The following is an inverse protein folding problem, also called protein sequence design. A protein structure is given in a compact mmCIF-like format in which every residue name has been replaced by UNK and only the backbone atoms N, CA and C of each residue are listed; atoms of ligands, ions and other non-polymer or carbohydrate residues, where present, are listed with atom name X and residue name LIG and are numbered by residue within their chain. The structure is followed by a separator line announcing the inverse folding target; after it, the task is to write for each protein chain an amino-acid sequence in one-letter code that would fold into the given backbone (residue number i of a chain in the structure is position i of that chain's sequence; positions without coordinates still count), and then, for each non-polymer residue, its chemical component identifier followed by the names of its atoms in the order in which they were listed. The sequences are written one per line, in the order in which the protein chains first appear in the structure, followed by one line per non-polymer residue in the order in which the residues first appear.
data_IF_205231209071
#
_entry.id   IF_205231209071
#
_cell.length_a   1.000
_cell.length_b   1.000
_cell.length_c   1.000
_cell.angle_alpha   90.00
_cell.angle_beta   90.00
_cell.angle_gamma   90.00
#
_symmetry.space_group_name_H-M   'P 1'
#
loop_
_entity.id
_entity.type
_entity.pdbx_description
1 polymer ?
#
# COMPACT_ATOMS: atom_id res chain seq x y z
N UNK A 1 -12.05 -7.69 -1.53
CA UNK A 1 -10.78 -7.26 -0.92
C UNK A 1 -11.58 -6.97 0.35
N UNK A 2 -12.21 -6.95 1.01
CA UNK A 2 -12.18 -6.44 2.51
C UNK A 2 -12.30 -7.96 3.16
N UNK A 3 -12.67 -9.13 2.79
CA UNK A 3 -12.41 -10.28 3.20
C UNK A 3 -10.98 -11.08 3.21
N UNK A 4 -10.47 -10.51 2.17
CA UNK A 4 -8.94 -11.39 2.08
C UNK A 4 -8.48 -10.25 2.99
N UNK A 5 -8.44 -8.98 3.46
CA UNK A 5 -7.77 -8.17 4.38
C UNK A 5 -8.32 -8.46 5.73
N UNK A 6 -8.88 -8.59 6.65
CA UNK A 6 -9.16 -9.19 7.20
C UNK A 6 -8.98 -11.20 7.48
N UNK A 7 -8.82 -11.85 6.82
CA UNK A 7 -8.07 -12.77 7.00
C UNK A 7 -6.48 -12.56 7.21
N UNK A 8 -6.47 -11.84 5.81
CA UNK A 8 -4.55 -11.63 5.92
C UNK A 8 -4.41 -10.77 7.76
N UNK A 9 -5.27 -9.95 7.74
CA UNK A 9 -4.65 -9.41 8.98
C UNK A 9 -4.56 -10.84 10.58
N UNK A 10 -5.28 -11.26 10.27
CA UNK A 10 -5.23 -12.45 11.48
C UNK A 10 -4.48 -13.24 11.33
N UNK A 11 -3.56 -13.01 10.30
CA UNK A 11 -1.82 -13.84 10.57
C UNK A 11 -1.38 -13.07 10.99
N UNK A 12 -1.21 -11.60 10.84
CA UNK A 12 -0.13 -10.66 10.77
C UNK A 12 -0.04 -10.21 12.48
N UNK A 13 0.90 -10.69 13.17
CA UNK A 13 1.06 -10.30 14.92
C UNK A 13 0.27 -9.11 14.94
N UNK A 14 -0.30 -9.03 16.23
CA UNK A 14 -0.89 -7.43 17.01
C UNK A 14 -0.02 -6.57 16.38
N UNK A 15 1.72 -6.30 17.43
CA UNK A 15 2.41 -5.35 17.17
C UNK A 15 1.93 -4.57 15.25
N UNK A 16 2.05 -5.87 14.55
CA UNK A 16 2.65 -5.35 13.04
C UNK A 16 0.99 -4.81 12.42
N UNK A 17 0.04 -5.19 13.02
CA UNK A 17 -1.02 -5.64 12.53
C UNK A 17 -1.73 -3.88 11.63
N UNK A 18 -1.08 -2.42 12.19
CA UNK A 18 -1.51 -0.87 12.03
C UNK A 18 -0.52 -0.91 10.75
N UNK A 19 1.12 -1.12 10.69
CA UNK A 19 1.68 -0.82 9.76
C UNK A 19 1.16 -2.03 8.45
N UNK A 20 0.40 -2.88 8.42
CA UNK A 20 0.26 -3.71 7.32
C UNK A 20 -1.34 -3.12 7.22
N UNK A 21 -1.93 -2.60 7.73
CA UNK A 21 -2.88 -2.05 7.62
C UNK A 21 -2.59 -0.82 6.69
N UNK A 22 -1.60 0.00 7.08
CA UNK A 22 -1.09 1.27 6.61
C UNK A 22 -0.62 0.93 4.78
N UNK A 23 -0.03 -0.13 4.86
CA UNK A 23 0.28 -0.55 3.43
C UNK A 23 -0.62 -0.81 2.56
N UNK A 24 -1.64 -2.03 3.34
CA UNK A 24 -2.68 -2.05 2.19
C UNK A 24 -3.59 -0.74 1.81
N UNK A 25 -3.93 -0.18 2.93
CA UNK A 25 -4.79 1.37 2.21
C UNK A 25 -3.76 2.63 1.25
N UNK A 26 -2.79 2.31 1.17
CA UNK A 26 -1.82 2.83 0.72
C UNK A 26 -1.52 2.10 -0.79
N UNK A 27 -1.02 0.74 -0.83
CA UNK A 27 -1.50 -0.05 -2.38
C UNK A 27 -2.70 0.28 -2.63
N UNK A 28 -3.95 0.49 -2.24
CA UNK A 28 -5.68 0.86 -2.39
C UNK A 28 -5.43 1.87 -3.26
N UNK A 29 -5.06 2.64 -2.47
CA UNK A 29 -5.19 4.59 -2.80
C UNK A 29 -4.50 3.98 -4.11
N UNK A 30 -3.37 3.73 -4.58
CA UNK A 30 -2.54 3.95 -5.82
C UNK A 30 -3.23 3.54 -6.63
N UNK A 31 -4.03 2.05 -6.74
CA UNK A 31 -4.41 1.24 -7.61
C UNK A 31 -5.81 2.00 -8.07
N UNK A 32 -6.61 2.54 -6.94
CA UNK A 32 -7.60 3.09 -7.66
C UNK A 32 -7.22 4.65 -8.26
N UNK A 33 -6.19 5.12 -7.63
CA UNK A 33 -5.72 6.33 -8.38
C UNK A 33 -5.23 6.13 -10.10
N UNK A 34 -4.57 4.72 -10.19
CA UNK A 34 -4.44 4.53 -11.46
C UNK A 34 -6.17 4.58 -12.07
N UNK A 35 -6.48 3.54 -11.94
CA UNK A 35 -8.09 3.10 -12.50
C UNK A 35 -8.31 4.58 -12.76
N UNK A 36 -8.48 5.73 -12.03
CA UNK A 36 -9.24 6.80 -12.57
C UNK A 36 -8.45 7.57 -13.48
N UNK A 37 -7.13 7.62 -13.24
CA UNK A 37 -6.42 7.70 -14.51
C UNK A 37 -6.71 7.41 -15.99
N UNK A 38 -7.25 5.84 -16.10
CA UNK A 38 -7.43 5.78 -17.42
C UNK A 38 -8.56 5.79 -17.37
N UNK A 39 -9.72 5.86 -16.57
CA UNK A 39 -11.15 6.08 -17.03
C UNK A 39 -11.18 7.72 -17.28
N UNK A 40 -10.78 8.88 -16.26
CA UNK A 40 -11.48 9.86 -16.18
C UNK A 40 -10.24 10.98 -17.59
N UNK A 41 -8.96 10.04 -17.73
CA UNK A 41 -7.84 10.77 -18.04
C UNK A 41 -7.34 10.15 -19.62
N UNK A 42 -7.57 9.36 -19.74
CA UNK A 42 -7.30 8.45 -20.72
C UNK A 42 -5.71 7.86 -20.86
N UNK A 43 -5.17 8.15 -19.52
CA UNK A 43 -3.88 7.67 -19.31
C UNK A 43 -3.58 6.62 -18.30
N UNK A 44 -2.55 5.77 -18.91
CA UNK A 44 -2.28 4.43 -18.35
C UNK A 44 -0.89 4.24 -18.71
N UNK A 45 -0.50 3.89 -16.75
CA UNK A 45 1.02 3.34 -16.55
C UNK A 45 0.71 1.88 -16.87
N UNK A 46 2.55 1.80 -16.90
CA UNK A 46 2.88 0.09 -17.29
C UNK A 46 2.44 -0.21 -15.68
N UNK A 47 2.20 -1.55 -15.75
CA UNK A 47 2.36 -2.14 -14.15
C UNK A 47 3.67 -1.85 -13.62
N UNK A 48 4.89 -1.91 -14.06
CA UNK A 48 6.32 -1.73 -13.66
C UNK A 48 6.33 -0.70 -13.40
N UNK A 49 6.20 0.70 -13.54
CA UNK A 49 6.28 1.91 -13.07
C UNK A 49 5.08 2.34 -11.94
N UNK A 50 3.72 1.26 -11.70
CA UNK A 50 3.17 1.92 -10.42
C UNK A 50 3.86 1.08 -9.78
N UNK A 51 4.62 0.16 -9.70
CA UNK A 51 5.37 -0.60 -8.41
C UNK A 51 6.34 -0.02 -8.22
N UNK A 52 7.04 1.28 -8.82
CA UNK A 52 8.22 2.03 -8.63
C UNK A 52 7.61 2.42 -7.78
N UNK A 53 6.27 3.62 -8.38
CA UNK A 53 5.89 4.65 -7.60
C UNK A 53 5.30 4.32 -6.29
N UNK A 54 4.23 2.86 -5.96
CA UNK A 54 4.21 2.45 -4.62
C UNK A 54 5.62 2.64 -3.86
N UNK A 55 6.66 1.36 -4.14
CA UNK A 55 7.48 1.56 -3.47
C UNK A 55 7.88 3.15 -2.90
N UNK A 56 7.89 4.33 -3.77
CA UNK A 56 8.67 5.23 -3.31
C UNK A 56 8.09 6.10 -2.60
N UNK A 57 6.42 5.83 -2.60
CA UNK A 57 5.14 6.17 -1.89
C UNK A 57 5.06 5.52 -0.31
N UNK A 58 5.94 4.36 -0.17
CA UNK A 58 6.10 3.86 1.45
C UNK A 58 6.96 4.20 1.64
N UNK A 59 8.47 4.68 1.20
CA UNK A 59 9.39 4.76 1.71
C UNK A 59 9.31 6.12 2.32
N UNK A 60 8.42 7.31 1.18
CA UNK A 60 7.64 8.51 1.86
C UNK A 60 7.32 8.31 3.28
N UNK A 61 6.35 7.62 2.98
CA UNK A 61 5.04 6.81 4.41
C UNK A 61 5.54 6.57 5.23
N UNK A 62 7.04 5.76 5.19
CA UNK A 62 7.92 5.58 6.30
C UNK A 62 8.40 6.47 6.91
N UNK A 63 8.93 7.56 6.30
CA UNK A 63 9.79 8.51 6.52
C UNK A 63 8.93 9.44 7.18
N UNK A 64 7.86 9.76 7.05
CA UNK A 64 6.73 10.48 7.77
C UNK A 64 6.03 9.73 8.72
N UNK A 65 6.44 8.56 8.98
CA UNK A 65 5.77 8.13 10.16
C UNK A 65 4.61 7.61 10.09
N UNK A 66 3.72 7.43 8.82
CA UNK A 66 2.44 6.93 8.87
C UNK A 66 2.98 5.50 8.32
N UNK A 67 3.98 4.90 7.97
CA UNK A 67 4.22 3.41 7.93
C UNK A 67 5.51 2.70 8.92
N UNK A 68 5.19 1.99 9.55
CA UNK A 68 6.40 1.79 10.80
C UNK A 68 6.70 0.38 9.74
N UNK A 69 7.77 1.22 8.95
CA UNK A 69 8.64 0.01 8.26
C UNK A 69 9.59 -0.98 9.33
N UNK A 70 9.94 -0.76 10.26
CA UNK A 70 10.40 -1.64 11.46
C UNK A 70 9.84 -2.82 11.91
N UNK A 71 8.30 -2.69 11.81
CA UNK A 71 7.25 -3.13 11.99
C UNK A 71 6.75 -3.95 10.99
N UNK A 72 6.91 -3.83 9.83
CA UNK A 72 6.63 -4.39 8.60
C UNK A 72 7.60 -5.24 8.00
N UNK A 73 9.08 -5.07 8.34
CA UNK A 73 10.15 -5.47 7.91
C UNK A 73 10.92 -6.54 8.79
N UNK A 74 11.07 -6.29 10.22
CA UNK A 74 11.22 -6.83 11.13
C UNK A 74 12.64 -6.86 11.67
N UNK A 75 13.56 -5.44 10.89
CA UNK A 75 14.84 -4.70 10.98
C UNK A 75 14.91 -3.88 12.29
#
# INVERSE_FOLDING_TARGET
LTDWWLRSRKMVAKPRRKAFDSLCLLVSRHLWLERNSRVFRGVSRLPGSLVVVIFDQVALWSRAGLVDRSRLLGE
#
